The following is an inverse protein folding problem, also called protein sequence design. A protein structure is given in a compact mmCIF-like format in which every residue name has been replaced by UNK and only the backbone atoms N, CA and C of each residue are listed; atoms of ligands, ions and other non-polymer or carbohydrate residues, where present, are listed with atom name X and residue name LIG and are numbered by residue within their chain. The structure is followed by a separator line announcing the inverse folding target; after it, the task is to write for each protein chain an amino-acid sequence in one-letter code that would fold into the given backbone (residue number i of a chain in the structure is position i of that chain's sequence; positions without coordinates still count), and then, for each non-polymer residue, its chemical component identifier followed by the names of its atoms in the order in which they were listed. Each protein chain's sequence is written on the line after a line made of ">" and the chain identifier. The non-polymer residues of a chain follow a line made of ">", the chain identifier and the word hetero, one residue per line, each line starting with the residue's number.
data_IF_594063423519
#
_entry.id   IF_594063423519
#
_cell.length_a   1.000
_cell.length_b   1.000
_cell.length_c   1.000
_cell.angle_alpha   90.00
_cell.angle_beta   90.00
_cell.angle_gamma   90.00
#
_symmetry.space_group_name_H-M   'P 1'
#
loop_
_entity.id
_entity.type
_entity.pdbx_description
1 polymer ?
#
# COMPACT_ATOMS: atom_id res chain seq x y z
N UNK A 1 -22.23 32.69 -10.10
CA UNK A 1 -21.84 34.03 -9.38
C UNK A 1 -21.84 33.86 -7.99
N UNK A 2 -20.88 33.80 -7.30
CA UNK A 2 -20.23 34.56 -6.65
C UNK A 2 -18.95 34.79 -6.27
N UNK A 3 -18.11 35.81 -6.87
CA UNK A 3 -16.48 36.02 -6.62
C UNK A 3 -16.81 36.25 -4.98
N UNK A 4 -15.57 36.04 -4.12
CA UNK A 4 -14.73 37.02 -3.19
C UNK A 4 -13.49 36.77 -3.69
N UNK A 5 -12.91 37.63 -3.92
CA UNK A 5 -11.64 37.85 -4.10
C UNK A 5 -11.56 39.38 -3.35
N UNK A 6 -10.54 39.23 -2.66
CA UNK A 6 -9.88 40.64 -1.88
C UNK A 6 -9.29 40.18 -0.67
N UNK A 7 -8.24 40.60 0.21
CA UNK A 7 -7.27 42.15 -0.62
C UNK A 7 -5.95 41.32 0.25
N UNK A 8 -5.06 41.50 -0.65
CA UNK A 8 -3.61 42.35 -0.81
C UNK A 8 -3.47 43.60 0.64
N UNK A 9 -2.19 43.05 1.53
CA UNK A 9 -2.12 44.11 2.28
C UNK A 9 -0.95 43.61 3.34
N UNK A 10 0.51 43.96 3.53
CA UNK A 10 1.12 45.15 2.69
C UNK A 10 2.57 44.62 3.22
N UNK A 11 3.43 44.98 2.48
CA UNK A 11 4.93 45.14 2.57
C UNK A 11 5.25 45.99 3.33
N UNK A 12 5.89 45.81 4.86
CA UNK A 12 6.37 46.17 5.63
C UNK A 12 8.03 46.38 5.84
N UNK A 13 8.92 47.02 4.65
CA UNK A 13 10.40 46.95 5.29
C UNK A 13 10.96 47.37 6.52
N UNK A 14 11.21 46.64 7.65
CA UNK A 14 11.89 47.32 8.64
C UNK A 14 13.34 47.40 8.45
N UNK A 15 13.90 48.19 7.38
CA UNK A 15 15.27 48.13 7.93
C UNK A 15 15.91 48.75 9.02
N UNK A 16 16.05 47.58 10.26
CA UNK A 16 16.75 48.45 11.72
C UNK A 16 18.32 47.46 11.28
N UNK A 17 19.24 48.39 10.90
CA UNK A 17 20.54 48.04 10.86
C UNK A 17 21.24 48.33 12.83
N UNK A 18 21.19 47.19 13.28
CA UNK A 18 21.37 47.25 14.42
C UNK A 18 22.79 46.38 14.08
N UNK A 19 23.90 47.05 14.47
CA UNK A 19 25.39 46.18 14.47
C UNK A 19 25.42 45.86 16.28
N UNK A 20 25.54 44.47 16.06
CA UNK A 20 25.70 43.80 16.97
C UNK A 20 26.90 43.17 17.07
N UNK A 21 27.85 43.75 17.92
CA UNK A 21 29.67 43.10 18.19
C UNK A 21 29.58 42.17 18.50
N UNK A 22 30.38 41.43 17.16
CA UNK A 22 30.86 39.74 17.14
C UNK A 22 31.39 39.52 18.92
N UNK A 23 30.64 39.03 19.65
CA UNK A 23 31.35 38.39 20.70
C UNK A 23 31.48 37.10 19.68
N UNK A 24 32.45 36.49 19.63
CA UNK A 24 32.82 35.03 19.35
C UNK A 24 32.86 34.13 20.65
N UNK A 25 31.84 33.93 21.25
CA UNK A 25 31.42 32.65 22.34
C UNK A 25 31.65 32.09 21.40
N UNK A 26 33.12 30.76 21.90
CA UNK A 26 33.05 29.81 21.32
C UNK A 26 32.42 28.62 22.48
N UNK A 27 31.11 28.84 21.61
CA UNK A 27 30.21 27.73 22.47
C UNK A 27 30.79 25.93 22.11
N UNK A 28 31.84 25.59 22.57
CA UNK A 28 31.64 24.39 21.76
C UNK A 28 30.18 23.59 22.28
N UNK A 29 30.05 23.11 21.07
CA UNK A 29 29.28 22.32 20.79
C UNK A 29 30.07 21.17 20.98
N UNK A 30 29.37 20.38 22.63
CA UNK A 30 29.56 19.33 22.52
C UNK A 30 28.52 18.00 21.48
N UNK A 31 28.68 17.74 20.46
CA UNK A 31 28.49 16.69 19.92
C UNK A 31 27.79 15.11 20.01
N UNK A 32 27.75 14.94 21.71
CA UNK A 32 27.82 13.45 21.81
C UNK A 32 26.26 13.40 22.56
N UNK A 33 25.23 14.61 22.58
CA UNK A 33 24.06 14.17 23.12
C UNK A 33 22.35 13.87 22.01
N UNK A 34 23.36 14.16 20.76
CA UNK A 34 21.97 14.27 19.83
C UNK A 34 22.28 12.41 19.20
N UNK A 35 23.34 11.87 19.07
CA UNK A 35 23.72 10.39 19.16
C UNK A 35 22.51 9.62 19.70
N UNK A 36 22.93 9.59 20.96
CA UNK A 36 22.64 8.90 21.97
C UNK A 36 20.67 8.97 21.85
N UNK A 37 20.08 10.32 21.98
CA UNK A 37 18.65 10.77 21.69
C UNK A 37 18.30 9.76 20.69
N UNK A 38 19.03 10.15 19.11
CA UNK A 38 18.83 8.96 18.17
C UNK A 38 18.68 7.60 18.39
N UNK A 39 19.70 7.34 18.57
CA UNK A 39 19.98 5.89 19.14
C UNK A 39 18.54 5.49 20.05
N UNK A 40 18.14 6.14 21.24
CA UNK A 40 17.27 5.85 21.83
C UNK A 40 15.96 5.53 21.27
N UNK A 41 15.46 6.68 21.11
CA UNK A 41 14.45 6.49 19.91
C UNK A 41 14.36 6.12 18.23
N UNK A 42 15.73 5.23 17.59
CA UNK A 42 15.23 4.11 16.85
C UNK A 42 14.67 2.95 17.16
N UNK A 43 15.65 2.77 18.88
CA UNK A 43 15.03 1.04 19.58
C UNK A 43 13.77 1.15 20.48
N UNK A 44 13.12 2.10 20.42
CA UNK A 44 11.92 2.60 20.94
C UNK A 44 11.01 2.32 19.82
N UNK A 45 11.52 2.89 18.50
CA UNK A 45 10.72 2.45 17.20
C UNK A 45 10.58 1.10 17.20
N UNK A 46 11.95 0.58 16.98
CA UNK A 46 12.30 -1.29 16.49
C UNK A 46 11.15 -2.01 17.11
N UNK A 47 11.18 -1.52 18.97
CA UNK A 47 10.05 -2.50 19.25
C UNK A 47 9.28 -2.11 19.66
N UNK A 48 8.62 -0.99 19.32
CA UNK A 48 7.14 -0.65 18.41
C UNK A 48 6.42 -0.64 17.05
N UNK A 49 7.47 -1.61 16.62
CA UNK A 49 7.68 -2.32 14.92
C UNK A 49 7.41 -2.95 14.84
N UNK A 50 8.26 -3.85 15.74
CA UNK A 50 8.56 -5.44 14.86
C UNK A 50 7.38 -6.45 15.33
N UNK A 51 6.30 -5.81 15.94
CA UNK A 51 4.75 -7.16 15.64
C UNK A 51 4.03 -6.52 14.61
N UNK A 52 3.94 -5.45 14.25
CA UNK A 52 3.70 -4.82 12.73
C UNK A 52 4.46 -5.52 11.62
N UNK A 53 5.65 -5.93 12.07
CA UNK A 53 6.75 -6.15 10.98
C UNK A 53 6.65 -7.85 10.84
N UNK A 54 6.45 -8.35 12.28
CA UNK A 54 5.57 -9.80 11.58
C UNK A 54 4.71 -9.82 11.12
N UNK A 55 3.51 -9.53 11.33
CA UNK A 55 1.96 -9.38 10.68
C UNK A 55 2.12 -9.32 9.30
N UNK A 56 2.96 -8.18 8.87
CA UNK A 56 3.34 -7.87 7.75
C UNK A 56 4.11 -9.40 6.70
N UNK A 57 5.38 -10.29 7.31
CA UNK A 57 5.48 -10.86 6.77
C UNK A 57 4.54 -12.10 6.83
N UNK A 58 3.77 -12.42 8.36
CA UNK A 58 2.70 -13.41 8.28
C UNK A 58 1.26 -13.04 6.52
N UNK A 59 1.01 -11.83 6.49
CA UNK A 59 -0.04 -11.26 5.43
C UNK A 59 1.27 -11.74 3.82
N UNK A 60 2.10 -11.20 3.99
CA UNK A 60 2.77 -11.45 2.51
C UNK A 60 2.61 -12.96 2.35
N UNK A 61 3.28 -14.05 3.36
CA UNK A 61 3.38 -15.57 3.12
C UNK A 61 1.84 -15.77 2.51
N UNK A 62 0.84 -15.60 3.31
CA UNK A 62 -0.38 -15.60 2.91
C UNK A 62 -0.61 -15.41 1.07
N UNK A 63 -0.92 -13.91 0.85
CA UNK A 63 -0.45 -13.77 -0.41
C UNK A 63 -0.17 -14.00 -1.08
N UNK A 64 1.10 -14.94 -0.70
CA UNK A 64 1.90 -15.39 -1.92
C UNK A 64 1.03 -16.85 -1.94
N UNK A 65 0.76 -17.57 -0.51
CA UNK A 65 -0.62 -18.65 -0.55
C UNK A 65 -1.05 -18.61 -1.63
N UNK A 66 -1.89 -17.32 -1.47
CA UNK A 66 -3.14 -17.30 -2.23
C UNK A 66 -3.04 -17.46 -4.00
N UNK A 67 -2.17 -16.39 -4.35
CA UNK A 67 -1.15 -16.15 -5.72
C UNK A 67 -0.83 -17.58 -6.26
N UNK A 68 -0.12 -18.43 -5.59
CA UNK A 68 -0.19 -19.93 -6.40
C UNK A 68 -1.29 -20.61 -6.46
N UNK A 69 -2.27 -20.61 -5.50
CA UNK A 69 -3.52 -21.31 -5.39
C UNK A 69 -4.01 -20.61 -7.14
N UNK A 70 -4.42 -19.52 -6.56
CA UNK A 70 -5.02 -18.60 -8.23
C UNK A 70 -4.22 -18.94 -9.33
N UNK A 71 -3.13 -19.28 -9.25
CA UNK A 71 -2.32 -19.77 -10.62
C UNK A 71 -2.87 -21.43 -11.33
N UNK A 72 -2.74 -22.13 -10.14
CA UNK A 72 -2.96 -23.34 -10.32
C UNK A 72 -4.42 -23.81 -11.33
N UNK A 73 -5.40 -23.05 -10.39
CA UNK A 73 -6.44 -23.30 -10.60
C UNK A 73 -6.98 -22.39 -12.11
N UNK A 74 -6.20 -21.08 -12.66
CA UNK A 74 -6.00 -20.32 -13.95
C UNK A 74 -5.31 -21.39 -15.20
N UNK A 75 -4.31 -22.14 -14.45
CA UNK A 75 -3.92 -22.86 -15.21
C UNK A 75 -4.91 -23.95 -16.14
N UNK A 76 -5.79 -24.50 -14.98
CA UNK A 76 -6.71 -25.53 -15.21
C UNK A 76 -7.72 -25.47 -15.76
N UNK A 77 -8.32 -24.17 -15.66
CA UNK A 77 -9.29 -23.44 -16.48
C UNK A 77 -8.70 -23.36 -17.87
N UNK A 78 -7.97 -22.85 -18.24
CA UNK A 78 -7.12 -22.22 -19.67
C UNK A 78 -7.54 -23.52 -20.53
N UNK A 79 -6.95 -24.87 -19.66
CA UNK A 79 -7.11 -26.39 -20.06
C UNK A 79 -8.18 -26.89 -20.56
N UNK A 80 -8.88 -26.34 -19.93
CA UNK A 80 -10.66 -26.95 -19.60
C UNK A 80 -11.30 -26.03 -20.73
N UNK A 81 -11.07 -25.05 -20.76
CA UNK A 81 -11.73 -24.06 -22.04
C UNK A 81 -11.37 -24.35 -23.08
N UNK A 82 -9.44 -25.11 -23.29
CA UNK A 82 -9.28 -25.66 -24.48
C UNK A 82 -10.22 -26.73 -24.59
N UNK A 83 -10.60 -27.41 -24.02
CA UNK A 83 -11.20 -29.17 -24.38
C UNK A 83 -12.83 -28.43 -24.89
N UNK A 84 -13.44 -27.87 -24.57
CA UNK A 84 -15.07 -27.43 -24.69
C UNK A 84 -14.86 -27.40 -26.29
N UNK A 85 -15.60 -28.02 -27.17
CA UNK A 85 -16.38 -28.30 -28.50
C UNK A 85 -17.22 -26.96 -28.81
N UNK A 86 -16.94 -26.34 -29.94
CA UNK A 86 -17.71 -25.02 -30.63
C UNK A 86 -19.16 -24.64 -29.75
N UNK A 87 -20.09 -25.40 -29.42
CA UNK A 87 -20.94 -25.68 -28.96
C UNK A 87 -21.32 -25.29 -27.26
N UNK A 88 -20.00 -25.72 -26.73
CA UNK A 88 -19.72 -25.70 -25.41
C UNK A 88 -19.50 -23.98 -25.11
N UNK A 89 -18.78 -23.90 -26.20
CA UNK A 89 -18.28 -22.31 -25.95
C UNK A 89 -19.27 -21.55 -26.13
N UNK A 90 -20.26 -21.65 -26.80
CA UNK A 90 -21.27 -20.46 -27.19
C UNK A 90 -22.22 -20.65 -26.53
N UNK A 91 -22.85 -22.03 -25.70
CA UNK A 91 -23.43 -22.18 -24.57
C UNK A 91 -23.00 -21.05 -23.25
N UNK A 92 -22.00 -21.09 -22.92
CA UNK A 92 -20.88 -20.45 -22.06
C UNK A 92 -20.48 -18.93 -21.85
N UNK A 93 -20.54 -18.89 -23.28
CA UNK A 93 -19.94 -17.40 -23.61
C UNK A 93 -20.12 -16.11 -22.79
N UNK A 94 -21.70 -15.68 -22.20
CA UNK A 94 -21.70 -14.84 -21.30
C UNK A 94 -21.60 -15.29 -20.17
N UNK A 95 -21.64 -15.95 -19.17
CA UNK A 95 -21.59 -16.53 -18.20
C UNK A 95 -19.93 -16.27 -18.06
N UNK A 96 -18.78 -17.17 -18.58
CA UNK A 96 -17.39 -16.82 -18.89
C UNK A 96 -17.12 -15.18 -18.90
N UNK A 97 -17.71 -14.69 -19.73
CA UNK A 97 -17.27 -13.11 -20.27
C UNK A 97 -17.60 -12.63 -18.96
N UNK A 98 -18.94 -12.52 -18.08
CA UNK A 98 -19.33 -12.21 -16.83
C UNK A 98 -18.01 -12.09 -15.84
N UNK A 99 -17.38 -13.37 -15.61
CA UNK A 99 -16.98 -13.57 -14.58
C UNK A 99 -15.27 -13.27 -14.81
N UNK A 100 -14.67 -13.50 -16.68
CA UNK A 100 -13.31 -12.61 -16.59
C UNK A 100 -13.83 -11.34 -16.30
N UNK A 101 -15.07 -10.40 -16.91
CA UNK A 101 -14.80 -9.04 -16.59
C UNK A 101 -14.54 -8.68 -14.65
N UNK A 102 -15.09 -9.77 -13.95
CA UNK A 102 -15.69 -9.44 -12.33
C UNK A 102 -13.82 -9.46 -12.42
N UNK A 103 -12.98 -10.30 -12.69
CA UNK A 103 -11.91 -10.83 -12.04
C UNK A 103 -10.85 -10.08 -12.82
N UNK A 104 -11.21 -9.28 -13.44
CA UNK A 104 -10.11 -8.05 -14.19
C UNK A 104 -10.62 -6.94 -13.15
N UNK A 105 -11.62 -6.29 -12.89
CA UNK A 105 -12.23 -5.47 -11.97
C UNK A 105 -11.28 -5.30 -10.76
N UNK A 106 -11.36 -7.50 -9.98
CA UNK A 106 -11.11 -7.35 -8.38
C UNK A 106 -9.14 -7.28 -8.97
N UNK A 107 -8.83 -7.43 -10.22
CA UNK A 107 -7.15 -6.98 -10.42
C UNK A 107 -7.06 -5.87 -10.34
N UNK A 108 -8.00 -4.53 -11.58
CA UNK A 108 -7.70 -3.17 -10.89
C UNK A 108 -7.45 -2.58 -9.75
N UNK A 109 -8.22 -3.06 -8.98
CA UNK A 109 -9.00 -2.54 -7.76
C UNK A 109 -7.11 -2.71 -6.64
N UNK A 110 -6.67 -4.33 -7.02
CA UNK A 110 -5.52 -4.52 -6.01
C UNK A 110 -4.17 -3.77 -6.68
N UNK A 111 -4.35 -3.15 -7.81
CA UNK A 111 -3.38 -2.11 -8.82
C UNK A 111 -3.41 -1.00 -7.64
N UNK A 112 -4.83 -0.28 -7.45
CA UNK A 112 -4.86 0.96 -6.97
C UNK A 112 -3.99 0.69 -5.44
N UNK A 113 -4.66 0.08 -4.73
CA UNK A 113 -4.61 -0.56 -3.48
C UNK A 113 -2.72 -0.70 -3.40
N UNK A 114 -1.96 -1.37 -4.35
CA UNK A 114 -0.67 -1.35 -4.69
C UNK A 114 0.33 0.11 -4.69
N UNK A 115 -0.21 0.98 -5.23
CA UNK A 115 0.41 1.87 -5.48
C UNK A 115 -0.20 3.15 -4.00
N UNK A 116 -1.48 2.94 -3.53
CA UNK A 116 -1.56 3.90 -2.16
C UNK A 116 -0.36 2.98 -1.46
N UNK A 117 -0.43 1.92 -0.91
CA UNK A 117 0.65 1.42 0.14
C UNK A 117 2.15 1.80 -0.13
N UNK A 118 2.52 1.70 -1.83
CA UNK A 118 3.89 2.14 -2.38
C UNK A 118 4.03 3.57 -1.64
N UNK A 119 2.77 4.58 -1.78
CA UNK A 119 3.03 5.94 -1.01
C UNK A 119 3.38 5.89 0.36
N UNK A 120 2.42 4.78 1.26
CA UNK A 120 2.74 4.36 2.71
C UNK A 120 3.87 4.14 3.13
N UNK A 121 4.77 3.21 2.00
CA UNK A 121 5.83 2.92 2.34
C UNK A 121 6.88 3.99 2.23
N UNK A 122 6.62 4.98 1.03
CA UNK A 122 7.47 6.02 1.27
C UNK A 122 6.93 6.90 2.46
N UNK A 123 6.16 7.50 2.98
CA UNK A 123 5.89 8.58 4.27
C UNK A 123 6.65 7.76 5.40
N UNK A 124 6.26 6.53 5.51
CA UNK A 124 6.80 5.79 6.79
C UNK A 124 8.28 6.36 6.84
N UNK A 125 9.45 5.82 6.08
CA UNK A 125 10.43 6.49 5.62
C UNK A 125 10.53 8.38 5.80
N UNK A 126 9.82 8.55 5.67
CA UNK A 126 9.85 9.96 5.92
C UNK A 126 9.87 10.86 7.18
N UNK A 127 8.56 9.98 7.70
CA UNK A 127 8.08 10.16 8.81
C UNK A 127 9.28 10.03 10.22
N UNK A 128 10.06 8.52 9.50
CA UNK A 128 11.20 7.65 10.41
C UNK A 128 12.14 8.99 10.49
N UNK A 129 12.89 9.44 9.41
CA UNK A 129 13.95 10.38 9.07
C UNK A 129 13.38 11.97 9.88
N UNK A 130 12.22 12.17 9.97
CA UNK A 130 11.73 13.09 10.74
C UNK A 130 11.46 13.27 12.21
N UNK A 131 11.50 12.11 12.41
CA UNK A 131 11.60 11.43 14.03
C UNK A 131 10.09 11.11 14.24
N UNK A 132 8.94 11.73 13.68
CA UNK A 132 7.63 11.44 13.81
C UNK A 132 7.09 10.07 14.19
N UNK A 133 8.08 9.50 14.93
CA UNK A 133 7.54 7.81 15.00
C UNK A 133 5.73 7.38 15.30
N UNK A 134 5.09 8.07 15.73
CA UNK A 134 3.91 7.80 16.11
C UNK A 134 3.10 8.08 14.88
N UNK A 135 3.45 8.86 13.78
CA UNK A 135 2.85 9.16 12.30
C UNK A 135 3.63 7.78 11.49
N UNK A 136 4.71 7.49 11.58
CA UNK A 136 5.44 6.07 10.82
C UNK A 136 4.64 5.06 11.36
N UNK A 137 4.49 4.82 12.88
CA UNK A 137 3.47 3.82 13.41
C UNK A 137 1.99 3.64 12.24
N UNK A 138 1.34 4.52 12.63
CA UNK A 138 0.19 5.05 11.95
C UNK A 138 0.37 4.51 10.47
N UNK A 139 1.20 4.67 9.60
CA UNK A 139 1.79 4.81 8.55
C UNK A 139 1.70 2.84 8.27
N UNK A 140 2.47 2.64 9.22
CA UNK A 140 2.61 1.56 8.94
C UNK A 140 1.30 0.31 9.32
N UNK A 141 0.64 0.54 10.08
CA UNK A 141 -1.18 -0.52 10.47
C UNK A 141 -1.72 0.10 9.01
N UNK A 142 -1.63 1.60 8.42
CA UNK A 142 -2.20 1.54 7.66
C UNK A 142 -2.14 0.48 6.03
N UNK A 143 -0.54 0.69 5.67
CA UNK A 143 -0.22 -0.51 5.09
C UNK A 143 -0.65 -2.07 5.49
N UNK A 144 -0.74 -2.74 6.73
CA UNK A 144 -1.27 -3.59 7.18
C UNK A 144 -2.46 -4.10 6.80
N UNK A 145 -3.21 -2.83 6.82
CA UNK A 145 -4.99 -2.99 6.18
C UNK A 145 -5.19 -2.75 4.93
N UNK A 146 -4.54 -2.19 4.27
CA UNK A 146 -4.09 -2.41 2.52
C UNK A 146 -3.99 -3.61 1.97
N UNK A 147 -2.97 -4.19 2.68
CA UNK A 147 -2.39 -5.95 2.25
C UNK A 147 -3.41 -6.82 2.55
N UNK A 148 -3.99 -6.87 3.92
CA UNK A 148 -5.60 -7.32 4.16
C UNK A 148 -6.61 -7.83 3.06
N UNK A 149 -7.02 -6.06 2.72
CA UNK A 149 -7.77 -6.17 1.32
C UNK A 149 -7.52 -6.52 0.23
N UNK A 150 -6.05 -6.52 0.27
CA UNK A 150 -5.60 -7.55 -1.17
C UNK A 150 -5.68 -9.14 -0.99
N UNK A 151 -5.87 -9.41 0.12
CA UNK A 151 -5.95 -10.67 0.63
C UNK A 151 -7.08 -10.86 0.37
N UNK A 152 -8.39 -10.34 0.66
CA UNK A 152 -9.40 -10.59 0.94
C UNK A 152 -10.19 -10.46 -0.67
N UNK A 153 -9.75 -9.12 -1.89
CA UNK A 153 -9.61 -9.71 -3.26
C UNK A 153 -9.19 -10.36 -3.57
N UNK A 154 -7.83 -11.42 -3.45
CA UNK A 154 -7.56 -12.16 -4.03
C UNK A 154 -8.47 -13.68 -3.50
N UNK A 155 -9.11 -13.82 -2.38
CA UNK A 155 -9.93 -14.64 -2.03
C UNK A 155 -10.77 -14.72 -2.79
N UNK A 156 -11.69 -13.61 -3.00
CA UNK A 156 -12.62 -13.62 -4.04
C UNK A 156 -12.45 -13.68 -5.61
N UNK A 157 -10.76 -13.41 -5.81
CA UNK A 157 -10.49 -14.50 -7.11
C UNK A 157 -10.64 -15.50 -7.58
N UNK A 158 -9.75 -16.04 -6.35
CA UNK A 158 -10.43 -17.19 -6.29
C UNK A 158 -11.63 -18.09 -6.39
N UNK A 159 -12.37 -17.07 -5.70
CA UNK A 159 -13.67 -17.99 -5.68
C UNK A 159 -14.38 -18.04 -7.16
N UNK A 160 -14.16 -17.01 -7.87
CA UNK A 160 -14.25 -16.36 -8.63
C UNK A 160 -13.91 -17.12 -10.29
N UNK A 161 -12.73 -17.88 -9.93
CA UNK A 161 -11.74 -19.00 -10.78
C UNK A 161 -12.04 -20.06 -10.42
N UNK A 162 -12.63 -20.61 -9.46
CA UNK A 162 -13.46 -22.12 -9.25
C UNK A 162 -14.58 -21.72 -9.39
N UNK A 163 -15.70 -21.25 -9.82
CA UNK A 163 -17.23 -21.11 -10.06
C UNK A 163 -16.78 -21.18 -11.63
N UNK A 164 -15.24 -20.50 -12.12
CA UNK A 164 -15.16 -20.99 -13.81
C UNK A 164 -14.95 -22.03 -13.83
N UNK A 165 -14.31 -22.75 -13.48
CA UNK A 165 -13.56 -23.87 -12.96
C UNK A 165 -15.20 -24.93 -13.41
N UNK A 166 -15.90 -25.20 -12.36
CA UNK A 166 -17.22 -25.45 -12.30
C UNK A 166 -18.02 -25.24 -13.52
N UNK A 167 -17.56 -24.33 -13.94
CA UNK A 167 -18.67 -24.14 -14.95
C UNK A 167 -17.94 -24.75 -16.55
N UNK A 168 -16.88 -24.71 -16.46
CA UNK A 168 -16.05 -25.62 -17.50
C UNK A 168 -16.03 -26.94 -17.41
N UNK A 169 -16.30 -27.55 -16.48
CA UNK A 169 -16.40 -28.98 -15.98
C UNK A 169 -17.36 -29.90 -15.78
N UNK A 170 -19.06 -28.92 -16.03
CA UNK A 170 -20.51 -29.06 -15.77
C UNK A 170 -20.84 -30.03 -17.17
N UNK A 171 -20.06 -29.58 -18.30
CA UNK A 171 -20.26 -29.88 -20.03
C UNK A 171 -19.69 -31.44 -19.76
N UNK A 172 -19.26 -32.15 -19.07
CA UNK A 172 -18.75 -33.47 -19.49
C UNK A 172 -19.67 -34.25 -19.02
#
# INVERSE_FOLDING_TARGET
>A
MNKKKMIMATLVLALSLSVSQSAFAATTETPSNDKAAKQAQNVEWKAATEALKTELLGLRSEQKALSAQIKTVREANKEAHKALSAEEKAALKESLTIIKQQIKAQHSAILVIRSQKQALFMQVKAEKKAGNYAAGIADLEQIIQLKEQIIQIKQSILVLQQSLQSALSTTV
#
